data_IF_086527738391
#
_entry.id   IF_086527738391
#
_cell.length_a   1.000
_cell.length_b   1.000
_cell.length_c   1.000
_cell.angle_alpha   90.00
_cell.angle_beta   90.00
_cell.angle_gamma   90.00
#
_symmetry.space_group_name_H-M   'P 1'
#
loop_
_entity.id
_entity.type
_entity.pdbx_description
1 polymer ?
#
# COMPACT_ATOMS: atom_id res chain seq x y z
N UNK A 1 5.47 -6.32 -26.22
CA UNK A 1 4.61 -6.04 -25.08
C UNK A 1 4.07 -4.51 -25.04
N UNK A 2 2.74 -4.13 -25.21
CA UNK A 2 2.80 -2.59 -25.16
C UNK A 2 2.24 -2.33 -24.07
N UNK A 3 2.41 -1.09 -23.74
CA UNK A 3 2.48 -0.48 -22.30
C UNK A 3 2.05 1.00 -22.50
N UNK A 4 0.56 1.29 -21.91
CA UNK A 4 0.06 2.54 -21.30
C UNK A 4 1.00 3.49 -20.65
N UNK A 5 1.47 4.61 -20.94
CA UNK A 5 2.11 5.56 -20.09
C UNK A 5 0.76 5.49 -18.34
N UNK A 6 1.43 6.15 -17.41
CA UNK A 6 0.32 6.68 -16.07
C UNK A 6 0.16 8.31 -16.33
N UNK A 7 -0.25 8.37 -17.50
CA UNK A 7 -0.79 9.67 -17.81
C UNK A 7 -2.38 9.87 -19.08
N UNK A 8 -2.20 8.50 -19.41
CA UNK A 8 -3.05 8.57 -20.76
C UNK A 8 -2.54 8.49 -22.32
N UNK A 9 -1.04 8.75 -22.03
CA UNK A 9 -0.37 8.96 -23.40
C UNK A 9 0.09 7.87 -23.87
N UNK A 10 -0.23 7.55 -25.29
CA UNK A 10 0.89 6.54 -25.94
C UNK A 10 1.60 6.85 -26.44
N UNK A 11 2.54 5.55 -26.66
CA UNK A 11 3.70 5.35 -27.42
C UNK A 11 5.19 5.66 -26.67
N UNK A 12 5.46 5.08 -25.93
CA UNK A 12 7.06 4.32 -25.67
C UNK A 12 7.42 2.93 -26.44
N UNK A 13 8.32 3.28 -27.60
CA UNK A 13 8.70 2.14 -28.55
C UNK A 13 9.64 1.85 -27.68
N UNK A 14 9.97 0.77 -26.88
CA UNK A 14 11.40 -0.36 -26.31
C UNK A 14 11.30 -1.51 -27.35
N UNK A 15 11.89 -1.14 -28.53
CA UNK A 15 13.19 -2.00 -29.08
C UNK A 15 13.58 -1.25 -30.42
N UNK A 16 14.52 -0.97 -30.64
CA UNK A 16 15.90 -0.95 -32.06
C UNK A 16 14.81 -1.89 -32.62
N UNK A 17 14.74 -1.57 -33.78
CA UNK A 17 15.29 -2.36 -35.68
C UNK A 17 13.99 -3.13 -35.63
N UNK A 18 12.88 -2.97 -36.57
CA UNK A 18 12.28 -4.08 -37.83
C UNK A 18 11.45 -2.91 -38.45
N UNK A 19 11.63 -3.03 -39.92
CA UNK A 19 10.77 -2.26 -40.55
C UNK A 19 9.01 -2.60 -40.94
N UNK A 20 7.97 -1.67 -41.09
CA UNK A 20 6.52 -1.63 -40.84
C UNK A 20 6.29 -2.64 -42.02
N UNK A 21 4.89 -3.17 -41.59
CA UNK A 21 4.30 -3.77 -42.68
C UNK A 21 2.95 -2.75 -42.29
N UNK A 22 1.81 -2.84 -43.58
CA UNK A 22 0.71 -1.79 -43.70
C UNK A 22 -0.44 -3.22 -43.02
N UNK A 23 -1.64 -2.37 -42.29
CA UNK A 23 -2.70 -2.16 -42.71
C UNK A 23 -3.51 -3.75 -42.11
N UNK A 24 -3.79 -3.27 -40.66
CA UNK A 24 -4.84 -4.20 -40.51
C UNK A 24 -4.86 -4.65 -38.81
N UNK A 25 -4.55 -3.87 -37.79
CA UNK A 25 -4.39 -3.85 -36.78
C UNK A 25 -5.49 -2.95 -35.77
N UNK A 26 -6.59 -3.80 -35.10
CA UNK A 26 -7.39 -3.33 -34.06
C UNK A 26 -6.59 -1.94 -33.41
N UNK A 27 -6.29 -0.91 -33.21
CA UNK A 27 -5.77 -0.33 -32.78
C UNK A 27 -6.32 -0.07 -31.29
N UNK A 28 -5.29 -0.61 -30.52
CA UNK A 28 -5.45 -0.79 -28.90
C UNK A 28 -6.02 0.63 -28.76
N UNK A 29 -7.23 1.10 -28.71
CA UNK A 29 -7.30 1.79 -27.75
C UNK A 29 -7.70 2.09 -26.29
N UNK A 30 -6.77 2.99 -26.21
CA UNK A 30 -6.99 3.59 -24.51
C UNK A 30 -8.58 3.59 -23.93
N UNK A 31 -9.20 3.11 -24.38
CA UNK A 31 -10.32 3.34 -24.15
C UNK A 31 -10.69 3.74 -22.43
N UNK A 32 -11.35 4.42 -21.90
CA UNK A 32 -11.84 5.04 -20.67
C UNK A 32 -13.28 5.63 -21.15
N UNK A 33 -13.95 3.87 -20.17
CA UNK A 33 -15.11 3.96 -20.65
C UNK A 33 -16.29 5.41 -19.79
N UNK A 34 -15.46 5.02 -18.40
CA UNK A 34 -16.51 6.34 -17.60
C UNK A 34 -15.80 7.38 -17.32
N UNK A 35 -14.56 7.46 -18.02
CA UNK A 35 -14.24 9.17 -18.26
C UNK A 35 -13.30 9.66 -16.96
N UNK A 36 -12.85 8.64 -16.21
CA UNK A 36 -11.60 8.97 -15.18
C UNK A 36 -10.70 8.99 -15.62
N UNK A 37 -9.16 9.27 -14.67
CA UNK A 37 -7.70 9.27 -14.94
C UNK A 37 -7.39 8.26 -15.54
N UNK A 38 -7.84 6.69 -15.26
CA UNK A 38 -7.32 5.45 -15.54
C UNK A 38 -7.72 4.32 -16.40
N UNK A 39 -7.07 4.50 -17.46
CA UNK A 39 -7.77 3.77 -18.92
C UNK A 39 -7.78 2.28 -18.23
N UNK A 40 -8.99 1.92 -19.15
CA UNK A 40 -9.98 0.72 -19.11
C UNK A 40 -8.99 -0.29 -18.62
N UNK A 41 -8.03 -0.37 -19.74
CA UNK A 41 -7.28 -1.80 -19.87
C UNK A 41 -6.27 -1.94 -18.17
N UNK A 42 -6.25 -0.92 -17.76
CA UNK A 42 -5.45 -1.05 -16.43
C UNK A 42 -6.44 -1.44 -15.61
N UNK A 43 -7.53 -0.42 -15.31
CA UNK A 43 -8.35 -1.10 -14.17
C UNK A 43 -9.06 -2.57 -14.67
N UNK A 44 -9.39 -2.85 -15.79
CA UNK A 44 -9.78 -4.50 -16.09
C UNK A 44 -8.88 -5.64 -15.72
N UNK A 45 -7.41 -5.35 -15.20
CA UNK A 45 -6.51 -6.00 -15.18
C UNK A 45 -6.29 -6.17 -13.60
N UNK A 46 -7.02 -5.30 -12.82
CA UNK A 46 -7.57 -5.62 -11.13
C UNK A 46 -8.22 -6.73 -11.01
N UNK A 47 -7.96 -7.40 -9.52
CA UNK A 47 -8.74 -8.22 -9.02
C UNK A 47 -10.31 -8.68 -9.60
N UNK A 48 -10.73 -9.79 -9.09
CA UNK A 48 -12.50 -10.05 -9.53
C UNK A 48 -12.34 -9.33 -11.08
N UNK A 49 -12.03 -9.84 -12.05
CA UNK A 49 -11.52 -9.51 -13.47
C UNK A 49 -12.54 -8.04 -13.47
N UNK A 50 -11.86 -6.92 -12.91
CA UNK A 50 -11.66 -5.72 -12.78
C UNK A 50 -12.49 -4.77 -12.41
N UNK A 51 -13.53 -5.29 -11.42
CA UNK A 51 -14.28 -5.30 -10.33
C UNK A 51 -13.33 -5.16 -8.90
N UNK A 52 -12.73 -3.96 -8.17
CA UNK A 52 -12.06 -3.94 -7.45
C UNK A 52 -12.52 -4.15 -5.95
N UNK A 53 -13.77 -3.48 -5.83
CA UNK A 53 -14.79 -2.72 -4.98
C UNK A 53 -15.65 -4.06 -4.68
N UNK A 54 -15.93 -5.12 -5.51
CA UNK A 54 -16.68 -6.25 -5.79
C UNK A 54 -17.66 -5.61 -5.31
N UNK A 55 -18.57 -4.86 -6.44
CA UNK A 55 -19.60 -4.22 -5.79
C UNK A 55 -20.82 -4.94 -7.23
N UNK A 56 -20.08 -5.71 -8.08
CA UNK A 56 -20.67 -6.13 -9.68
C UNK A 56 -20.65 -5.46 -10.48
N UNK A 57 -20.13 -4.57 -10.54
CA UNK A 57 -20.14 -3.60 -11.74
C UNK A 57 -18.16 -3.23 -11.68
N UNK A 58 -17.66 -3.34 -13.04
CA UNK A 58 -16.56 -3.60 -13.17
C UNK A 58 -16.10 -1.52 -12.99
N UNK A 59 -14.79 -1.31 -12.27
CA UNK A 59 -14.58 -0.30 -12.17
C UNK A 59 -14.08 0.92 -13.20
N UNK A 60 -14.17 0.24 -14.28
CA UNK A 60 -14.02 1.01 -15.50
C UNK A 60 -15.49 1.52 -16.07
N UNK A 61 -16.01 1.64 -15.50
CA UNK A 61 -17.46 1.99 -15.83
C UNK A 61 -17.99 2.67 -14.82
N UNK A 62 -17.43 2.97 -14.21
CA UNK A 62 -17.82 3.60 -12.54
C UNK A 62 -16.66 5.12 -12.86
N UNK A 63 -17.10 5.89 -12.86
CA UNK A 63 -16.44 7.48 -12.86
C UNK A 63 -16.13 7.65 -10.99
N UNK A 64 -16.62 6.89 -10.42
CA UNK A 64 -16.22 7.46 -8.84
C UNK A 64 -15.76 5.98 -8.27
N UNK A 65 -14.98 5.35 -9.07
CA UNK A 65 -14.45 4.11 -8.54
C UNK A 65 -12.99 3.92 -9.42
N UNK A 66 -11.94 3.73 -9.17
CA UNK A 66 -11.06 3.32 -9.97
C UNK A 66 -9.48 2.83 -9.53
N UNK A 67 -9.16 1.98 -10.36
CA UNK A 67 -8.45 0.35 -9.90
C UNK A 67 -7.03 0.81 -10.59
N UNK A 68 -6.08 1.02 -9.52
CA UNK A 68 -4.61 0.96 -10.54
C UNK A 68 -3.29 0.68 -9.32
N UNK A 69 -2.63 -0.65 -9.95
CA UNK A 69 -1.32 -1.24 -9.35
C UNK A 69 -0.34 -0.08 -8.64
N UNK A 70 -0.41 -0.44 -7.45
CA UNK A 70 0.55 0.07 -6.66
C UNK A 70 2.37 -0.42 -7.84
N UNK A 71 3.37 1.22 -7.98
CA UNK A 71 3.86 1.00 -8.78
C UNK A 71 5.18 0.66 -8.09
N UNK A 72 5.37 0.24 -6.52
CA UNK A 72 6.67 -0.70 -6.53
C UNK A 72 5.93 -2.14 -6.26
N UNK A 73 4.88 -2.32 -5.36
CA UNK A 73 4.59 -3.93 -4.83
C UNK A 73 3.75 -5.01 -6.18
N UNK A 74 3.49 -3.47 -7.38
CA UNK A 74 2.63 -3.90 -8.77
C UNK A 74 1.15 -4.37 -8.05
N UNK A 75 0.92 -4.59 -6.54
CA UNK A 75 -0.72 -4.64 -6.24
C UNK A 75 -1.38 -3.87 -6.66
N UNK A 76 -3.03 -4.16 -6.88
CA UNK A 76 -4.13 -3.08 -7.05
C UNK A 76 -4.46 -2.55 -5.79
N UNK A 77 -4.79 -1.20 -6.06
CA UNK A 77 -5.29 -0.39 -4.97
C UNK A 77 -6.85 -0.25 -5.92
N UNK A 78 -8.11 -0.30 -5.05
CA UNK A 78 -9.07 0.08 -5.46
C UNK A 78 -9.92 1.68 -4.89
N UNK A 79 -9.58 2.66 -5.24
CA UNK A 79 -10.14 3.93 -4.41
C UNK A 79 -11.87 4.24 -4.95
N UNK A 80 -12.24 3.92 -3.76
CA UNK A 80 -14.05 4.34 -4.22
C UNK A 80 -14.33 5.67 -3.45
N UNK A 81 -15.21 6.38 -4.40
CA UNK A 81 -15.77 7.70 -3.65
C UNK A 81 -17.26 7.75 -4.24
N UNK A 82 -18.04 8.86 -3.61
CA UNK A 82 -19.72 8.73 -3.78
C UNK A 82 -19.95 8.78 -5.28
N UNK A 83 -21.45 7.89 -5.23
CA UNK A 83 -21.71 7.72 -6.54
C UNK A 83 -22.00 9.06 -6.94
N UNK A 84 -21.79 9.34 -8.33
CA UNK A 84 -22.61 10.66 -9.01
C UNK A 84 -21.20 11.81 -8.80
N UNK A 85 -19.98 11.49 -8.36
CA UNK A 85 -18.84 12.03 -8.27
C UNK A 85 -17.40 11.64 -9.58
N UNK A 86 -16.61 12.19 -9.87
CA UNK A 86 -15.89 11.73 -10.90
C UNK A 86 -14.48 11.65 -10.24
N UNK A 87 -13.40 11.03 -10.36
CA UNK A 87 -12.27 10.68 -10.18
C UNK A 87 -11.17 11.34 -11.36
N UNK A 88 -10.74 12.72 -11.24
CA UNK A 88 -10.26 13.20 -12.20
C UNK A 88 -8.89 13.18 -12.38
N UNK A 89 -8.51 13.03 -11.39
CA UNK A 89 -7.18 12.37 -10.96
C UNK A 89 -6.41 11.32 -10.44
N UNK A 90 -5.93 10.48 -10.55
CA UNK A 90 -5.54 9.48 -9.26
C UNK A 90 -4.21 8.73 -9.63
N UNK A 91 -3.28 8.53 -8.78
CA UNK A 91 -2.17 8.19 -8.69
C UNK A 91 -1.66 7.63 -7.52
N UNK A 92 -0.76 6.56 -7.59
CA UNK A 92 0.00 5.64 -6.05
C UNK A 92 1.52 6.29 -6.22
N UNK A 93 1.95 7.15 -5.08
CA UNK A 93 3.20 8.15 -5.01
C UNK A 93 3.65 7.34 -3.55
N UNK A 94 4.82 7.01 -3.81
CA UNK A 94 5.78 6.60 -2.27
C UNK A 94 6.47 8.63 -1.91
N UNK A 95 6.25 9.26 -1.68
CA UNK A 95 6.86 10.71 -1.45
C UNK A 95 7.51 10.33 0.38
N UNK A 96 7.73 9.11 1.26
CA UNK A 96 8.21 8.98 2.24
C UNK A 96 9.82 8.59 1.71
N UNK A 97 10.60 9.04 1.18
CA UNK A 97 11.93 9.03 0.92
C UNK A 97 12.93 8.70 1.78
N UNK A 98 13.88 8.13 2.74
CA UNK A 98 14.56 8.66 3.46
C UNK A 98 15.22 10.21 3.11
N UNK A 99 15.35 10.49 4.26
CA UNK A 99 16.19 11.88 4.21
C UNK A 99 15.85 13.28 3.54
N UNK A 100 14.69 12.99 2.76
CA UNK A 100 13.81 14.25 2.14
C UNK A 100 13.50 14.98 2.83
N UNK A 101 12.76 15.99 2.37
CA UNK A 101 12.15 17.37 2.88
C UNK A 101 10.63 16.45 3.70
N UNK A 102 9.61 15.51 3.05
CA UNK A 102 8.78 14.72 3.21
C UNK A 102 9.40 13.73 3.84
N UNK A 103 9.77 13.44 4.65
CA UNK A 103 10.05 12.41 5.41
C UNK A 103 9.52 12.04 6.51
N UNK A 104 8.54 11.49 6.82
CA UNK A 104 7.82 10.86 7.90
C UNK A 104 8.78 10.16 8.65
N UNK A 105 9.72 10.35 9.35
CA UNK A 105 10.66 9.10 9.97
C UNK A 105 10.08 8.35 11.04
N UNK A 106 8.58 8.45 11.50
CA UNK A 106 8.00 7.89 12.64
C UNK A 106 7.09 6.59 11.33
N UNK A 107 6.90 6.54 10.36
CA UNK A 107 5.95 5.72 9.39
C UNK A 107 6.75 5.30 8.58
N UNK A 108 6.26 3.80 8.09
CA UNK A 108 7.03 3.40 5.73
C UNK A 108 5.38 3.28 5.67
N UNK A 109 5.60 3.43 4.08
CA UNK A 109 4.10 3.79 3.57
C UNK A 109 4.70 2.06 2.65
N UNK A 110 4.30 1.20 2.81
CA UNK A 110 4.80 -0.30 2.30
C UNK A 110 3.21 -0.09 0.70
N UNK A 111 2.49 0.25 0.70
CA UNK A 111 1.22 0.40 -0.11
C UNK A 111 1.10 1.10 -0.96
N UNK A 112 2.10 2.23 -0.90
CA UNK A 112 2.21 3.31 -0.95
C UNK A 112 1.21 4.76 -0.84
N UNK A 113 0.67 5.80 -1.27
CA UNK A 113 -0.13 7.33 -0.78
C UNK A 113 -0.74 7.42 -2.09
N UNK A 114 -2.48 7.18 -2.57
CA UNK A 114 -3.09 7.22 -3.31
C UNK A 114 -3.70 8.47 -3.11
N UNK A 115 -2.59 9.69 -4.28
CA UNK A 115 -3.18 11.22 -4.72
C UNK A 115 -3.98 11.05 -5.74
N UNK A 116 -5.60 11.56 -5.37
CA UNK A 116 -6.39 12.08 -5.93
C UNK A 116 -6.60 13.15 -6.03
N UNK A 117 -7.77 13.24 -7.34
CA UNK A 117 -8.69 14.81 -7.16
C UNK A 117 -10.42 14.00 -7.17
N UNK A 118 -11.08 14.40 -6.44
CA UNK A 118 -12.69 14.16 -6.69
C UNK A 118 -13.41 15.49 -7.15
N UNK A 119 -14.39 15.49 -7.96
CA UNK A 119 -14.84 16.49 -8.57
C UNK A 119 -16.24 16.12 -8.63
N UNK A 120 -17.40 16.87 -8.63
CA UNK A 120 -18.54 17.05 -8.36
C UNK A 120 -19.17 16.89 -7.01
N UNK A 121 -18.14 16.89 -5.85
CA UNK A 121 -19.22 17.03 -4.79
C UNK A 121 -19.69 18.75 -4.16
N UNK A 122 -20.61 18.50 -3.58
CA UNK A 122 -21.24 19.62 -3.26
C UNK A 122 -20.34 20.73 -1.95
N UNK A 123 -20.05 21.97 -2.31
CA UNK A 123 -19.36 22.72 -1.94
C UNK A 123 -19.19 22.49 -0.42
N UNK A 124 -18.61 22.30 0.59
CA UNK A 124 -18.53 22.29 1.79
C UNK A 124 -18.91 20.49 2.17
N UNK A 125 -19.52 19.84 1.15
CA UNK A 125 -20.44 18.62 1.67
C UNK A 125 -19.21 17.50 2.17
N UNK A 126 -19.61 16.89 3.50
CA UNK A 126 -18.67 15.43 3.79
C UNK A 126 -19.22 14.21 2.49
N UNK A 127 -17.61 13.40 2.30
CA UNK A 127 -17.82 12.74 1.53
C UNK A 127 -16.97 11.57 1.95
N UNK A 128 -17.61 10.20 1.96
CA UNK A 128 -16.96 9.17 2.32
C UNK A 128 -16.20 8.53 0.81
N UNK A 129 -14.80 8.10 1.69
CA UNK A 129 -13.83 7.66 0.75
C UNK A 129 -13.64 6.24 1.39
N UNK A 130 -13.51 5.50 0.47
CA UNK A 130 -13.16 3.89 0.99
C UNK A 130 -11.78 3.19 -0.47
N UNK A 131 -11.07 3.45 0.50
CA UNK A 131 -9.66 2.48 -0.38
C UNK A 131 -9.52 0.80 -0.30
N UNK A 132 -9.25 -0.10 -0.87
CA UNK A 132 -9.16 -1.40 -0.97
C UNK A 132 -7.78 -1.32 -1.35
N UNK A 133 -6.96 -2.44 -0.66
CA UNK A 133 -5.63 -2.54 -0.72
C UNK A 133 -5.40 -3.97 -1.04
N UNK A 134 -5.36 -4.75 -2.16
CA UNK A 134 -5.19 -5.76 -1.98
C UNK A 134 -3.79 -6.93 -1.96
N UNK A 135 -3.91 -7.38 -1.74
CA UNK A 135 -2.50 -8.64 -0.87
C UNK A 135 -1.51 -7.62 -0.51
N UNK A 136 -1.88 -7.14 1.17
CA UNK A 136 -1.51 -5.71 1.36
C UNK A 136 0.05 -6.39 2.35
N UNK A 137 0.43 -7.87 2.07
CA UNK A 137 1.68 -8.11 2.87
C UNK A 137 1.00 -8.34 4.08
N UNK A 138 0.54 -7.59 5.06
CA UNK A 138 -0.01 -7.87 6.31
C UNK A 138 -1.17 -7.94 5.98
N UNK A 139 -2.39 -8.40 6.63
CA UNK A 139 -3.64 -8.86 6.69
C UNK A 139 -4.31 -8.24 7.94
N UNK A 140 -3.97 -8.38 9.07
CA UNK A 140 -4.16 -7.73 9.95
C UNK A 140 -4.04 -6.61 9.82
N UNK A 141 -5.59 -5.42 10.21
CA UNK A 141 -5.61 -4.16 10.06
C UNK A 141 -5.15 -3.31 11.05
N UNK A 142 -4.93 -4.21 12.57
CA UNK A 142 -4.43 -3.23 13.14
C UNK A 142 -2.84 -2.93 12.79
N UNK A 143 -1.99 -3.55 11.93
CA UNK A 143 -0.78 -3.09 11.66
C UNK A 143 -0.64 -2.01 11.12
N UNK A 144 -1.73 -1.35 10.70
CA UNK A 144 -1.77 -0.46 9.85
C UNK A 144 -2.39 1.19 10.45
N UNK A 145 -1.65 2.33 10.24
CA UNK A 145 -2.29 3.75 10.80
C UNK A 145 -2.84 4.29 9.40
N UNK A 146 -4.14 4.70 8.62
CA UNK A 146 -4.56 5.60 7.94
C UNK A 146 -3.88 6.88 8.00
N UNK A 147 -2.81 7.47 7.15
CA UNK A 147 -1.86 8.68 7.26
C UNK A 147 -2.34 9.40 6.15
N UNK A 148 -2.19 11.00 5.98
CA UNK A 148 -2.56 11.91 5.35
C UNK A 148 -1.05 12.55 5.06
N UNK A 149 -0.86 12.72 3.36
CA UNK A 149 0.16 13.42 2.79
C UNK A 149 -0.20 14.99 2.82
N UNK A 150 0.29 16.02 2.76
CA UNK A 150 -0.30 17.23 2.47
C UNK A 150 1.36 17.91 2.17
N UNK A 151 1.26 18.16 0.51
CA UNK A 151 2.74 18.32 -0.39
C UNK A 151 3.09 19.51 -0.82
N UNK A 152 2.05 20.57 0.18
CA UNK A 152 2.09 21.89 -0.09
C UNK A 152 2.96 22.13 1.33
N UNK A 153 2.25 21.69 2.19
CA UNK A 153 3.01 21.96 3.75
C UNK A 153 4.41 20.56 3.99
N UNK A 154 4.42 19.90 3.25
CA UNK A 154 5.38 18.61 3.67
C UNK A 154 5.24 18.01 4.83
N UNK A 155 3.92 17.65 5.17
CA UNK A 155 3.77 17.68 6.90
C UNK A 155 2.69 15.91 5.82
N UNK A 156 2.88 15.48 7.35
CA UNK A 156 1.77 14.31 7.20
C UNK A 156 1.32 13.91 8.97
N UNK A 157 -0.05 13.44 9.09
CA UNK A 157 -0.47 13.31 10.05
C UNK A 157 -1.76 12.18 10.38
N UNK A 158 -1.77 11.62 11.12
CA UNK A 158 -2.75 10.65 10.73
C UNK A 158 -4.48 11.10 10.89
N UNK A 159 -4.98 10.34 10.44
CA UNK A 159 -6.86 10.67 10.55
C UNK A 159 -7.50 10.13 11.31
N UNK A 160 -7.93 10.82 12.27
CA UNK A 160 -9.01 10.60 13.46
C UNK A 160 -9.73 9.16 13.48
N UNK A 161 -10.57 9.77 12.26
CA UNK A 161 -12.38 8.60 12.40
C UNK A 161 -11.97 8.16 11.14
N UNK A 162 -11.30 6.88 11.26
CA UNK A 162 -11.31 5.81 10.21
C UNK A 162 -11.54 4.50 10.71
N UNK A 163 -12.15 3.74 9.60
CA UNK A 163 -12.31 2.63 9.69
C UNK A 163 -11.27 1.27 8.73
N UNK A 164 -10.47 0.66 9.08
CA UNK A 164 -9.80 -0.35 8.83
C UNK A 164 -10.67 -1.14 9.40
N UNK A 165 -10.39 -2.59 8.23
CA UNK A 165 -11.15 -4.20 8.47
C UNK A 165 -10.09 -4.48 6.90
N UNK A 166 -10.40 -6.15 7.41
CA UNK A 166 -9.96 -6.72 6.35
C UNK A 166 -10.86 -7.81 5.84
N UNK A 167 -11.08 -8.01 4.65
CA UNK A 167 -11.85 -8.80 3.91
C UNK A 167 -11.10 -9.56 2.46
N UNK A 168 -11.90 -10.50 2.13
CA UNK A 168 -10.97 -11.44 0.62
C UNK A 168 -12.26 -11.11 -0.66
N UNK A 169 -11.67 -10.39 -1.55
CA UNK A 169 -12.03 -10.31 -2.87
C UNK A 169 -11.88 -11.36 -3.60
N UNK A 170 -12.88 -12.55 -4.36
CA UNK A 170 -12.28 -13.22 -5.37
C UNK A 170 -11.21 -14.28 -4.63
N UNK A 171 -10.85 -14.49 -3.45
CA UNK A 171 -9.75 -15.40 -3.21
C UNK A 171 -8.74 -14.08 -2.91
N UNK A 172 -8.45 -13.48 -2.53
CA UNK A 172 -7.42 -12.31 -2.62
C UNK A 172 -7.33 -11.47 -1.63
N UNK A 173 -6.62 -11.84 -0.34
CA UNK A 173 -6.71 -11.16 0.90
C UNK A 173 -6.50 -9.43 0.44
N UNK A 174 -7.71 -8.87 1.46
CA UNK A 174 -7.68 -7.06 1.05
C UNK A 174 -7.37 -6.25 2.08
N UNK A 175 -7.11 -5.62 2.47
CA UNK A 175 -7.37 -4.69 3.32
C UNK A 175 -8.40 -3.33 3.21
N UNK A 176 -9.27 -2.82 4.15
CA UNK A 176 -10.10 -1.45 3.33
C UNK A 176 -9.57 -0.71 3.95
N UNK A 177 -9.45 0.32 4.20
CA UNK A 177 -9.73 1.77 5.00
C UNK A 177 -10.73 2.63 4.20
N UNK A 178 -11.77 2.80 5.05
CA UNK A 178 -12.45 4.13 5.33
C UNK A 178 -12.65 5.27 5.92
N UNK A 179 -12.65 6.47 5.53
CA UNK A 179 -12.60 8.25 6.09
C UNK A 179 -13.58 9.13 5.35
N UNK A 180 -14.09 10.24 5.98
CA UNK A 180 -14.66 10.91 5.84
C UNK A 180 -14.01 12.52 5.35
N UNK A 181 -14.13 12.98 4.11
CA UNK A 181 -13.48 14.24 3.80
C UNK A 181 -14.15 15.49 3.86
N UNK A 182 -14.22 16.63 4.09
CA UNK A 182 -15.04 17.58 3.67
C UNK A 182 -14.34 18.42 2.85
N UNK A 183 -15.22 18.75 1.77
CA UNK A 183 -14.38 19.46 0.75
C UNK A 183 -14.67 20.77 1.31
N UNK A 184 -12.86 21.42 1.42
CA UNK A 184 -12.67 22.88 2.01
C UNK A 184 -12.25 22.56 3.59
N UNK A 185 -12.18 21.62 4.00
CA UNK A 185 -11.38 21.53 5.54
C UNK A 185 -10.57 20.70 5.35
N UNK A 186 -9.96 20.21 6.55
CA UNK A 186 -8.34 20.30 7.15
C UNK A 186 -7.59 18.75 6.11
N UNK A 187 -8.67 18.01 5.73
CA UNK A 187 -8.85 17.07 5.03
C UNK A 187 -8.74 17.16 3.40
N UNK A 188 -8.93 18.22 3.33
CA UNK A 188 -8.72 18.52 1.49
C UNK A 188 -7.67 19.52 1.56
N UNK A 189 -6.96 18.92 0.67
CA UNK A 189 -5.40 19.85 0.38
C UNK A 189 -5.37 21.48 -0.07
N UNK A 190 -6.30 21.85 -0.82
CA UNK A 190 -6.79 23.07 -0.69
C UNK A 190 -7.42 23.66 -0.12
N UNK A 191 -7.96 23.61 0.75
CA UNK A 191 -8.58 24.18 1.46
C UNK A 191 -9.59 25.01 1.06
N UNK A 192 -10.15 24.90 0.43
CA UNK A 192 -11.32 25.64 -0.17
C UNK A 192 -12.30 24.69 -0.58
N UNK A 193 -13.69 25.21 -0.49
CA UNK A 193 -15.03 24.56 -0.33
C UNK A 193 -15.39 25.00 -2.31
N UNK A 194 -15.12 24.12 -3.29
CA UNK A 194 -15.04 24.54 -4.23
C UNK A 194 -15.34 23.80 -5.41
N UNK A 195 -16.02 22.32 -4.39
CA UNK A 195 -16.91 21.18 -5.09
C UNK A 195 -16.02 20.30 -5.42
N UNK A 196 -14.38 20.26 -5.26
CA UNK A 196 -13.24 18.93 -5.64
C UNK A 196 -12.79 19.06 -4.43
N UNK A 197 -12.39 18.07 -3.86
CA UNK A 197 -11.38 16.97 -3.28
C UNK A 197 -10.04 16.67 -3.54
N UNK A 198 -9.04 17.36 -3.09
CA UNK A 198 -7.41 16.93 -3.27
C UNK A 198 -6.99 16.00 -2.38
N UNK A 199 -6.68 14.66 -1.98
CA UNK A 199 -6.07 14.06 -0.90
C UNK A 199 -5.16 13.39 -1.64
N UNK A 200 -4.17 13.42 -0.98
CA UNK A 200 -2.94 12.57 -0.91
C UNK A 200 -2.97 11.24 0.42
N UNK A 201 -3.28 10.23 0.57
CA UNK A 201 -3.65 9.39 1.78
C UNK A 201 -3.18 7.92 1.62
N UNK A 202 -2.78 7.27 2.58
CA UNK A 202 -2.26 5.92 2.21
C UNK A 202 -2.01 5.10 3.71
N UNK A 203 -1.86 4.13 3.54
CA UNK A 203 -1.39 3.03 4.93
C UNK A 203 0.07 2.89 5.31
N UNK A 204 0.06 3.13 6.44
CA UNK A 204 1.60 3.37 7.44
C UNK A 204 1.59 2.38 8.32
N UNK A 205 2.71 1.95 7.94
CA UNK A 205 3.25 1.39 9.18
C UNK A 205 4.52 1.42 10.37
N UNK A 206 4.09 1.55 11.13
CA UNK A 206 5.48 2.18 12.42
C UNK A 206 6.20 1.90 12.32
N UNK A 207 7.54 2.65 11.81
CA UNK A 207 9.29 2.03 11.39
C UNK A 207 9.67 1.68 12.62
N UNK A 208 9.90 0.34 12.14
CA UNK A 208 10.68 -0.90 13.41
C UNK A 208 9.43 -2.04 13.43
N UNK A 209 8.36 -1.82 13.08
CA UNK A 209 7.75 -3.23 13.20
C UNK A 209 8.02 -4.33 11.89
N UNK A 210 9.27 -3.99 11.36
CA UNK A 210 9.41 -4.55 10.36
C UNK A 210 10.28 -5.54 10.58
N UNK A 211 11.41 -5.15 11.66
CA UNK A 211 12.71 -6.70 12.50
C UNK A 211 12.34 -6.68 13.88
N UNK A 212 11.21 -6.78 14.81
CA UNK A 212 11.49 -7.34 15.95
C UNK A 212 10.92 -8.63 16.43
N UNK A 213 10.16 -9.48 15.50
CA UNK A 213 10.62 -10.76 15.64
C UNK A 213 11.35 -11.81 15.98
N UNK A 214 12.09 -11.46 16.86
CA UNK A 214 13.81 -12.27 16.69
C UNK A 214 14.34 -12.14 18.03
N UNK A 215 14.39 -11.55 19.22
CA UNK A 215 15.44 -11.48 20.40
C UNK A 215 14.29 -11.79 21.58
N UNK A 216 12.72 -12.28 20.90
CA UNK A 216 12.22 -13.23 22.14
C UNK A 216 13.01 -14.55 22.53
N UNK A 217 14.21 -14.35 22.85
CA UNK A 217 15.19 -15.50 23.82
C UNK A 217 14.72 -15.28 25.18
N UNK A 218 13.63 -15.88 25.80
CA UNK A 218 13.04 -16.92 26.93
C UNK A 218 14.53 -16.19 27.96
N UNK A 219 14.25 -14.90 28.70
CA UNK A 219 15.20 -15.00 29.78
C UNK A 219 14.90 -15.70 30.82
N UNK A 220 14.79 -16.78 30.69
CA UNK A 220 13.92 -18.23 31.80
C UNK A 220 15.02 -19.23 31.83
N UNK A 221 16.22 -18.74 31.90
CA UNK A 221 17.15 -20.24 32.37
C UNK A 221 18.47 -19.54 33.51
N UNK A 222 17.96 -19.01 34.86
CA UNK A 222 19.18 -19.03 35.94
C UNK A 222 18.40 -19.89 37.22
N UNK A 223 18.27 -21.03 36.77
CA UNK A 223 18.59 -22.06 38.21
C UNK A 223 19.80 -22.33 38.44
N UNK A 224 20.23 -21.49 39.67
CA UNK A 224 20.94 -21.53 40.55
C UNK A 224 21.05 -22.97 41.11
N UNK A 225 22.27 -23.80 40.76
CA UNK A 225 22.32 -25.12 41.27
C UNK A 225 23.66 -24.52 42.67
N UNK A 226 23.66 -24.16 43.74
CA UNK A 226 24.51 -24.83 44.78
C UNK A 226 23.63 -25.86 45.47
N UNK A 227 24.62 -26.84 45.06
CA UNK A 227 24.50 -28.27 46.02
C UNK A 227 24.30 -29.25 45.41
N UNK A 228 25.28 -30.30 45.48
CA UNK A 228 25.01 -31.16 45.95
C UNK A 228 26.36 -32.30 45.43
N UNK A 229 27.39 -32.23 45.80
CA UNK A 229 28.82 -33.11 45.26
C UNK A 229 28.17 -34.26 46.28
N UNK A 230 28.33 -35.28 46.12
CA UNK A 230 28.29 -37.12 46.60
C UNK A 230 28.51 -37.55 45.24
N UNK A 231 29.90 -37.72 45.27
CA UNK A 231 30.42 -39.64 45.39
C UNK A 231 30.28 -40.75 44.11
N UNK A 232 31.36 -40.98 43.83
CA UNK A 232 31.55 -42.46 43.33
C UNK A 232 32.25 -42.36 41.84
N UNK A 233 32.89 -43.34 41.35
CA UNK A 233 33.87 -44.16 41.87
C UNK A 233 35.39 -44.06 40.69
N UNK A 234 36.21 -44.05 40.89
CA UNK A 234 37.93 -44.86 40.23
C UNK A 234 37.89 -45.84 39.40
N UNK A 235 39.04 -45.50 38.79
CA UNK A 235 40.00 -46.48 37.90
C UNK A 235 41.20 -45.98 37.30
N UNK A 236 42.36 -46.11 37.74
CA UNK A 236 43.81 -46.21 38.08
C UNK A 236 44.42 -45.72 36.87
N UNK A 237 45.28 -44.97 36.90
CA UNK A 237 46.97 -44.84 36.00
C UNK A 237 47.72 -45.42 36.51
N UNK A 238 48.50 -46.57 36.26
CA UNK A 238 50.13 -47.30 36.15
C UNK A 238 50.67 -46.64 34.83
N UNK A 239 51.46 -45.74 35.00
CA UNK A 239 52.60 -45.72 34.41
C UNK A 239 53.36 -44.59 35.40
N UNK A 240 54.85 -45.27 35.76
CA UNK A 240 56.35 -45.43 35.67
C UNK A 240 56.94 -44.34 35.28
N UNK A 241 57.45 -43.76 36.04
CA UNK A 241 58.63 -43.61 35.85
C UNK A 241 59.65 -43.08 37.29
N UNK A 242 60.66 -43.96 36.73
CA UNK A 242 61.72 -44.06 38.36
C UNK A 242 63.10 -43.21 37.47
N UNK A 243 63.70 -42.72 38.35
CA UNK A 243 65.30 -42.34 38.39
C UNK A 243 65.06 -41.55 39.61
N UNK A 244 65.98 -41.18 40.82
CA UNK A 244 67.43 -41.24 40.80
C UNK A 244 67.51 -39.83 41.98
N UNK A 245 68.00 -39.65 42.74
CA UNK A 245 69.22 -40.82 43.41
C UNK A 245 68.83 -40.13 45.11
#
# INVERSE_FOLDING_TARGET
TWICDSVGNSFIKISSTVAAPESGGSEGSCTNSDSDTIPDSIEQAAPNNGDGNNDGTPDSQQSNVTSLPDPKTGKYITLVAPAGTTLTFTSVVNENTPGSTNEDTSYDYPLGLVSFTLDGVTPGSTNDITIYYSNPGQTDPSSYVLRKHNPNTKTTFSIGDTVLSSTTINNIPTITASYQVTDGQDLDIDGEANGTIVDPVGLATTTGDSELSGTGDNTNWIVSLAGVLFISTTIYTRLFVRTDS
#
